data_IF_557877473010
#
_entry.id   IF_557877473010
#
_cell.length_a   1.000
_cell.length_b   1.000
_cell.length_c   1.000
_cell.angle_alpha   90.00
_cell.angle_beta   90.00
_cell.angle_gamma   90.00
#
_symmetry.space_group_name_H-M   'P 1'
#
loop_
_entity.id
_entity.type
_entity.pdbx_description
1 polymer ?
#
# COMPACT_ATOMS: atom_id res chain seq x y z
N UNK A 1 -13.53 -10.50 -31.62
CA UNK A 1 -13.59 -9.69 -30.12
C UNK A 1 -13.43 -8.51 -29.71
N UNK A 2 -13.92 -7.24 -29.53
CA UNK A 2 -13.27 -6.22 -29.05
C UNK A 2 -12.66 -6.06 -27.79
N UNK A 3 -11.26 -6.47 -27.55
CA UNK A 3 -10.92 -6.16 -26.37
C UNK A 3 -10.58 -4.72 -25.89
N UNK A 4 -11.75 -4.18 -25.18
CA UNK A 4 -11.64 -2.59 -24.81
C UNK A 4 -11.04 -2.77 -23.61
N UNK A 5 -9.91 -1.88 -23.59
CA UNK A 5 -9.42 -2.04 -22.31
C UNK A 5 -10.09 -1.62 -21.32
N UNK A 6 -10.68 -2.26 -20.15
CA UNK A 6 -10.97 -1.45 -18.90
C UNK A 6 -10.08 -0.57 -18.36
N UNK A 7 -10.64 0.80 -18.64
CA UNK A 7 -9.37 1.60 -18.11
C UNK A 7 -10.25 1.66 -16.52
N UNK A 8 -8.92 1.36 -15.73
CA UNK A 8 -9.02 1.06 -14.50
C UNK A 8 -8.98 2.41 -14.75
N UNK A 9 -9.76 3.59 -13.43
CA UNK A 9 -9.53 4.76 -12.85
C UNK A 9 -8.90 4.59 -11.59
N UNK A 10 -7.59 5.19 -11.80
CA UNK A 10 -6.93 5.25 -10.34
C UNK A 10 -7.08 5.80 -9.66
N UNK A 11 -7.79 5.87 -8.25
CA UNK A 11 -8.27 6.33 -7.25
C UNK A 11 -6.98 7.25 -6.73
N UNK A 12 -7.05 8.82 -7.44
CA UNK A 12 -6.13 9.71 -6.89
C UNK A 12 -6.51 9.86 -5.15
N UNK A 13 -7.72 10.00 -4.55
CA UNK A 13 -8.08 9.97 -3.12
C UNK A 13 -6.78 9.13 -1.95
N UNK A 14 -6.76 7.93 -2.64
CA UNK A 14 -6.17 6.66 -2.35
C UNK A 14 -4.49 6.86 -2.38
N UNK A 15 -4.54 7.28 -3.50
CA UNK A 15 -3.13 7.77 -4.47
C UNK A 15 -2.57 9.31 -2.67
N UNK A 16 -3.46 9.68 -2.68
CA UNK A 16 -3.19 11.15 -1.89
C UNK A 16 -2.96 10.79 -0.13
N UNK A 17 -3.58 9.84 0.26
CA UNK A 17 -3.88 9.46 1.74
C UNK A 17 -3.21 8.98 2.02
N UNK A 18 -1.93 7.82 0.94
CA UNK A 18 -0.91 7.20 1.49
C UNK A 18 0.70 8.10 1.07
N UNK A 19 0.52 9.13 0.64
CA UNK A 19 1.46 10.20 0.08
C UNK A 19 1.63 11.02 1.48
N UNK A 20 0.73 11.20 1.93
CA UNK A 20 0.31 12.03 3.54
C UNK A 20 0.82 11.27 4.73
N UNK A 21 0.58 9.85 4.49
CA UNK A 21 0.94 9.25 5.52
C UNK A 21 3.11 8.85 5.32
N UNK A 22 3.12 8.09 4.34
CA UNK A 22 4.65 8.96 3.96
C UNK A 22 5.06 10.09 4.45
N UNK A 23 4.84 11.35 3.99
CA UNK A 23 5.41 12.28 4.66
C UNK A 23 5.28 12.69 6.14
N UNK A 24 4.09 12.09 6.80
CA UNK A 24 4.17 12.53 8.06
C UNK A 24 4.94 11.65 8.92
N UNK A 25 5.21 10.11 8.39
CA UNK A 25 6.17 9.36 9.13
C UNK A 25 7.72 9.86 8.50
N UNK A 26 8.08 10.38 7.76
CA UNK A 26 9.52 11.11 7.39
C UNK A 26 9.74 12.25 8.07
N UNK A 27 8.53 13.32 8.24
CA UNK A 27 8.63 14.43 9.16
C UNK A 27 8.94 13.68 10.48
N UNK A 28 8.62 13.12 11.29
CA UNK A 28 8.64 12.55 12.70
C UNK A 28 10.12 12.04 13.06
N UNK A 29 10.44 11.21 11.81
CA UNK A 29 11.92 10.77 11.67
C UNK A 29 12.83 11.62 11.51
N UNK A 30 12.53 12.75 10.64
CA UNK A 30 13.72 13.60 10.51
C UNK A 30 13.59 14.59 12.14
N UNK A 31 12.58 15.03 12.59
CA UNK A 31 12.12 15.65 14.09
C UNK A 31 12.98 15.19 14.80
N UNK A 32 12.52 13.83 14.66
CA UNK A 32 13.52 13.01 15.64
C UNK A 32 15.32 13.31 16.03
N UNK A 33 15.30 12.58 14.80
CA UNK A 33 16.47 13.11 14.67
C UNK A 33 17.85 14.33 14.79
N UNK A 34 16.77 15.13 14.32
CA UNK A 34 17.47 16.28 14.42
C UNK A 34 17.61 16.59 16.13
N UNK A 35 16.02 16.39 16.72
CA UNK A 35 16.22 17.22 17.95
C UNK A 35 17.54 16.37 18.80
N UNK A 36 17.59 14.97 18.50
CA UNK A 36 18.67 13.60 19.30
C UNK A 36 20.01 14.07 19.26
N UNK A 37 20.41 15.07 17.79
CA UNK A 37 21.42 15.51 17.25
C UNK A 37 21.99 17.28 17.83
N UNK A 38 20.80 17.83 18.30
CA UNK A 38 20.78 18.86 18.99
C UNK A 38 21.00 18.70 20.25
N UNK A 39 20.65 17.43 21.07
CA UNK A 39 20.74 17.28 22.16
C UNK A 39 22.23 17.17 22.53
N UNK A 40 22.72 16.12 21.74
CA UNK A 40 23.75 15.06 22.29
C UNK A 40 25.03 16.12 21.31
N UNK A 41 25.08 16.99 20.57
CA UNK A 41 25.96 18.03 20.06
C UNK A 41 26.24 16.82 18.24
N UNK A 42 25.61 15.65 17.83
CA UNK A 42 25.91 15.20 17.30
C UNK A 42 25.35 15.23 15.43
N UNK A 43 25.32 16.21 15.21
CA UNK A 43 24.82 16.76 13.93
C UNK A 43 25.66 16.21 12.53
N UNK A 44 25.22 15.58 12.00
CA UNK A 44 23.79 14.94 11.81
C UNK A 44 23.83 13.23 11.92
N UNK A 45 24.42 12.80 12.73
CA UNK A 45 24.58 10.97 13.04
C UNK A 45 23.38 10.56 13.52
N UNK A 46 22.55 10.99 14.05
CA UNK A 46 21.37 10.38 14.78
C UNK A 46 20.25 11.16 13.58
N UNK A 47 20.32 11.88 12.98
CA UNK A 47 19.38 12.52 11.81
C UNK A 47 19.51 11.67 10.75
N UNK A 48 20.73 10.77 10.51
CA UNK A 48 21.09 9.76 8.97
C UNK A 48 20.13 8.72 9.95
N UNK A 49 20.68 8.49 11.11
CA UNK A 49 20.12 6.66 11.58
C UNK A 49 18.69 6.96 11.66
N UNK A 50 18.19 7.97 12.02
CA UNK A 50 16.67 7.96 12.24
C UNK A 50 16.05 8.02 10.40
N UNK A 51 16.88 8.38 9.93
CA UNK A 51 16.38 8.61 8.32
C UNK A 51 16.11 7.12 7.52
N UNK A 52 17.57 6.04 8.13
CA UNK A 52 17.55 4.76 8.05
C UNK A 52 16.71 4.28 8.49
N UNK A 53 15.97 4.28 9.45
CA UNK A 53 14.89 3.86 10.10
C UNK A 53 13.72 4.02 9.50
N UNK A 54 13.41 5.21 9.50
CA UNK A 54 12.05 5.90 8.55
C UNK A 54 11.84 5.20 6.98
N UNK A 55 13.22 4.93 6.78
CA UNK A 55 13.33 4.30 4.84
C UNK A 55 12.48 3.12 5.47
N UNK A 56 13.12 2.27 6.49
CA UNK A 56 12.91 0.93 6.34
C UNK A 56 11.56 0.93 7.27
N UNK A 57 11.02 1.74 7.99
CA UNK A 57 9.41 1.58 8.20
C UNK A 57 8.34 2.03 7.40
N UNK A 58 8.73 2.87 6.63
CA UNK A 58 7.88 3.01 5.66
C UNK A 58 7.79 2.06 4.12
N UNK A 59 9.54 1.43 4.21
CA UNK A 59 9.15 0.19 3.15
C UNK A 59 8.31 -0.88 3.77
N UNK A 60 8.52 -1.39 5.12
CA UNK A 60 7.80 -2.42 5.63
C UNK A 60 6.15 -1.98 5.30
N UNK A 61 5.71 -0.65 5.86
CA UNK A 61 3.88 -0.25 5.70
C UNK A 61 3.52 -0.12 4.59
N UNK A 62 4.84 0.12 3.13
CA UNK A 62 4.11 0.03 1.75
C UNK A 62 4.08 -1.76 1.47
N UNK A 63 4.87 -2.66 2.05
CA UNK A 63 5.20 -4.20 1.79
C UNK A 63 3.39 -4.82 2.45
N UNK A 64 3.24 -4.19 3.93
CA UNK A 64 1.76 -4.94 4.38
C UNK A 64 0.91 -4.50 3.58
N UNK A 65 0.82 -3.34 3.60
CA UNK A 65 -0.74 -2.79 2.82
C UNK A 65 -0.44 -3.63 1.24
N UNK A 66 0.58 -4.03 0.10
CA UNK A 66 0.32 -4.19 -0.69
C UNK A 66 -0.49 -5.82 -0.31
N UNK A 67 0.41 -6.33 0.68
CA UNK A 67 -0.27 -7.94 0.86
C UNK A 67 -1.41 -8.07 1.27
N UNK A 68 -2.41 -6.91 1.95
CA UNK A 68 -3.79 -6.39 2.57
C UNK A 68 -4.64 -6.71 1.15
N UNK A 69 -4.17 -6.13 0.33
CA UNK A 69 -4.91 -5.28 -1.05
C UNK A 69 -4.87 -7.00 -1.99
N UNK A 70 -3.82 -7.86 -1.83
CA UNK A 70 -3.98 -9.05 -2.75
C UNK A 70 -4.45 -9.89 -2.05
N UNK A 71 -4.84 -9.98 -0.92
CA UNK A 71 -5.68 -11.08 0.16
C UNK A 71 -7.26 -10.67 -0.22
N UNK A 72 -7.47 -8.77 -0.22
CA UNK A 72 -8.75 -9.07 -0.24
C UNK A 72 -8.83 -9.18 -2.07
N UNK A 73 -8.57 -9.15 -3.02
CA UNK A 73 -8.48 -9.21 -4.60
C UNK A 73 -8.85 -10.75 -4.66
N UNK A 74 -7.74 -12.00 -3.70
CA UNK A 74 -7.81 -13.32 -3.71
C UNK A 74 -9.41 -13.66 -3.32
N UNK A 75 -9.99 -13.05 -2.44
CA UNK A 75 -11.23 -13.57 -1.66
C UNK A 75 -11.99 -13.08 -2.26
N UNK A 76 -11.92 -12.01 -3.52
CA UNK A 76 -13.26 -11.17 -4.32
C UNK A 76 -12.91 -12.50 -5.72
N UNK A 77 -12.01 -13.04 -5.60
CA UNK A 77 -11.80 -13.90 -6.70
C UNK A 77 -12.53 -15.81 -6.50
N UNK A 78 -12.30 -15.88 -5.31
CA UNK A 78 -13.07 -17.45 -4.65
C UNK A 78 -14.35 -17.24 -4.45
N UNK A 79 -14.60 -15.78 -3.69
CA UNK A 79 -16.03 -15.75 -3.97
C UNK A 79 -16.91 -15.79 -5.28
N UNK A 80 -16.31 -15.01 -6.23
CA UNK A 80 -16.82 -14.78 -7.49
C UNK A 80 -17.07 -16.64 -8.31
N UNK A 81 -15.82 -16.80 -7.82
CA UNK A 81 -15.91 -18.14 -8.58
C UNK A 81 -17.02 -19.04 -8.08
N UNK A 82 -17.97 -19.23 -7.01
CA UNK A 82 -18.91 -19.86 -6.11
C UNK A 82 -20.00 -20.08 -7.13
N UNK A 83 -20.05 -19.44 -8.51
CA UNK A 83 -21.21 -19.39 -9.84
C UNK A 83 -21.35 -20.80 -10.57
N UNK A 84 -22.01 -21.72 -9.73
CA UNK A 84 -22.47 -23.25 -10.20
C UNK A 84 -23.09 -23.21 -11.88
N UNK A 85 -21.33 -24.19 -11.77
CA UNK A 85 -21.57 -24.63 -13.57
C UNK A 85 -22.80 -25.44 -13.82
N UNK A 86 -24.06 -25.15 -13.34
CA UNK A 86 -25.50 -26.35 -13.36
C UNK A 86 -26.44 -25.65 -14.13
N UNK A 87 -26.40 -24.55 -14.47
CA UNK A 87 -28.01 -23.69 -15.07
C UNK A 87 -27.62 -24.02 -16.84
N UNK A 88 -27.20 -24.47 -17.44
CA UNK A 88 -27.46 -24.25 -18.70
C UNK A 88 -29.13 -25.61 -19.16
N UNK A 89 -29.67 -23.92 -19.88
CA UNK A 89 -30.98 -24.87 -20.37
C UNK A 89 -31.21 -24.73 -21.61
N UNK A 90 -30.88 -26.03 -21.49
CA UNK A 90 -30.71 -25.96 -23.44
C UNK A 90 -30.78 -28.17 -23.51
N UNK A 91 -31.86 -28.43 -23.03
CA UNK A 91 -32.55 -29.62 -23.78
C UNK A 91 -33.53 -29.88 -24.30
N UNK A 92 -33.96 -29.80 -25.76
CA UNK A 92 -34.95 -30.27 -26.60
C UNK A 92 -35.57 -31.69 -26.10
N UNK A 93 -36.87 -32.41 -26.03
CA UNK A 93 -37.25 -33.30 -25.72
C UNK A 93 -38.46 -32.98 -26.82
#
# INVERSE_FOLDING_TARGET
MKLLPTQTRIDTQDSLGHGMDAAILLVVFLAAGYGLDRLFGTIPVFMVLMTVLGSIGLFLKFKYRYDERMDELEGRRTAGRAVPDGARPGEPT
#
